data_IF_445854653578
#
_entry.id   IF_445854653578
#
_cell.length_a   1.000
_cell.length_b   1.000
_cell.length_c   1.000
_cell.angle_alpha   90.00
_cell.angle_beta   90.00
_cell.angle_gamma   90.00
#
_symmetry.space_group_name_H-M   'P 1'
#
loop_
_entity.id
_entity.type
_entity.pdbx_description
1 polymer ?
#
# COMPACT_ATOMS: atom_id res chain seq x y z
N UNK A 1 13.13 27.74 16.70
CA UNK A 1 13.48 26.08 18.04
C UNK A 1 13.35 25.00 16.96
N UNK A 2 14.47 23.90 16.47
CA UNK A 2 14.30 23.10 15.53
C UNK A 2 13.93 21.83 16.14
N UNK A 3 12.66 21.47 15.87
CA UNK A 3 12.15 20.07 17.13
C UNK A 3 12.41 18.70 16.36
N UNK A 4 13.33 18.57 15.87
CA UNK A 4 14.33 17.90 14.88
C UNK A 4 16.06 17.81 15.77
N UNK A 5 16.28 19.11 15.96
CA UNK A 5 17.39 19.08 17.09
C UNK A 5 17.91 17.62 17.90
N UNK A 6 18.66 16.69 17.29
CA UNK A 6 19.04 15.47 18.15
C UNK A 6 18.04 13.90 17.75
N UNK A 7 17.23 13.94 16.85
CA UNK A 7 16.49 12.82 16.29
C UNK A 7 17.38 12.30 15.34
N UNK A 8 17.91 10.92 15.80
CA UNK A 8 18.55 10.07 14.70
C UNK A 8 17.20 9.62 13.98
N UNK A 9 16.83 10.18 12.81
CA UNK A 9 16.12 9.46 11.73
C UNK A 9 16.63 7.80 11.31
N UNK A 10 15.97 7.10 12.04
CA UNK A 10 15.87 5.71 11.54
C UNK A 10 15.38 5.26 9.73
N UNK A 11 15.72 6.06 8.87
CA UNK A 11 15.20 5.39 7.19
C UNK A 11 14.44 4.19 7.04
N UNK A 12 15.17 2.94 7.48
CA UNK A 12 14.90 1.60 7.59
C UNK A 12 13.40 1.60 8.08
N UNK A 13 13.08 2.25 9.17
CA UNK A 13 12.04 1.98 9.67
C UNK A 13 10.56 1.98 8.64
N UNK A 14 11.20 3.11 7.87
CA UNK A 14 9.77 3.98 6.91
C UNK A 14 9.73 2.69 5.36
N UNK A 15 10.95 2.56 4.85
CA UNK A 15 11.40 1.54 3.85
C UNK A 15 10.44 -0.11 3.95
N UNK A 16 10.51 -0.36 4.77
CA UNK A 16 10.15 -1.70 4.91
C UNK A 16 8.35 -1.74 4.87
N UNK A 17 7.64 -0.74 5.55
CA UNK A 17 5.99 -0.42 5.64
C UNK A 17 5.91 0.33 3.59
N UNK A 18 7.09 0.80 3.22
CA UNK A 18 6.69 1.25 2.15
C UNK A 18 6.35 0.34 1.08
N UNK A 19 7.71 0.03 1.19
CA UNK A 19 7.55 -1.83 0.01
C UNK A 19 7.09 -2.49 0.70
N UNK A 20 6.24 -2.86 1.37
CA UNK A 20 5.11 -3.79 1.51
C UNK A 20 3.68 -3.13 1.15
N UNK A 21 3.52 -2.06 1.34
CA UNK A 21 2.69 -1.00 0.40
C UNK A 21 2.49 -1.07 -0.71
N UNK A 22 3.68 -0.93 -1.51
CA UNK A 22 3.74 -1.04 -2.95
C UNK A 22 3.64 -2.63 -3.37
N UNK A 23 4.08 -3.60 -2.64
CA UNK A 23 3.78 -5.40 -2.91
C UNK A 23 2.37 -5.33 -3.19
N UNK A 24 1.53 -4.45 -1.37
CA UNK A 24 0.40 -4.66 -1.46
C UNK A 24 -0.97 -4.15 -2.49
N UNK A 25 -0.65 -2.98 -3.14
CA UNK A 25 -1.46 -2.34 -3.91
C UNK A 25 -0.80 -3.06 -5.24
N UNK A 26 0.19 -3.56 -5.56
CA UNK A 26 0.75 -4.25 -6.94
C UNK A 26 -0.49 -5.39 -6.75
N UNK A 27 -0.20 -6.08 -5.90
CA UNK A 27 -0.94 -7.46 -6.35
C UNK A 27 -2.30 -7.32 -5.85
N UNK A 28 -3.35 -6.52 -5.39
CA UNK A 28 -4.86 -5.91 -5.72
C UNK A 28 -5.15 -5.80 -6.71
N UNK A 29 -4.33 -4.71 -7.70
CA UNK A 29 -4.53 -4.33 -8.48
C UNK A 29 -4.28 -5.43 -9.73
N UNK A 30 -3.27 -6.29 -9.81
CA UNK A 30 -2.79 -7.29 -10.45
C UNK A 30 -3.78 -8.38 -10.11
N UNK A 31 -4.56 -8.58 -9.37
CA UNK A 31 -5.61 -9.62 -9.02
C UNK A 31 -6.85 -9.00 -9.67
N UNK A 32 -6.94 -7.84 -9.39
CA UNK A 32 -8.45 -6.99 -10.19
C UNK A 32 -7.94 -7.59 -11.83
N UNK A 33 -6.85 -6.86 -12.32
CA UNK A 33 -6.73 -7.37 -13.78
C UNK A 33 -6.76 -8.48 -14.25
N UNK A 34 -6.58 -9.42 -13.43
CA UNK A 34 -6.61 -11.24 -14.24
C UNK A 34 -7.84 -11.08 -14.18
N UNK A 35 -9.07 -11.45 -13.01
CA UNK A 35 -10.52 -11.56 -12.64
C UNK A 35 -11.30 -10.64 -13.60
N UNK A 36 -10.74 -9.19 -13.84
CA UNK A 36 -11.61 -8.35 -14.11
C UNK A 36 -11.56 -7.83 -15.84
N UNK A 37 -10.44 -8.07 -15.85
CA UNK A 37 -10.19 -7.49 -17.80
C UNK A 37 -10.42 -7.97 -18.43
N UNK A 38 -11.07 -9.18 -18.35
CA UNK A 38 -11.81 -9.65 -19.66
C UNK A 38 -13.44 -9.71 -18.95
N UNK A 39 -13.86 -9.20 -18.27
CA UNK A 39 -15.39 -9.09 -17.56
C UNK A 39 -15.90 -7.80 -18.14
N UNK A 40 -15.21 -6.57 -17.49
CA UNK A 40 -15.58 -5.05 -17.86
C UNK A 40 -15.53 -4.44 -19.18
N UNK A 41 -16.39 -3.64 -19.58
CA UNK A 41 -15.93 -2.59 -20.46
C UNK A 41 -15.02 -2.16 -19.91
N UNK A 42 -13.94 -1.86 -21.34
CA UNK A 42 -12.82 -0.37 -20.78
C UNK A 42 -13.02 0.89 -20.05
N UNK A 43 -14.06 1.27 -20.15
CA UNK A 43 -14.29 2.43 -19.40
C UNK A 43 -14.69 2.04 -17.72
N UNK A 44 -15.14 1.04 -17.48
CA UNK A 44 -16.07 0.56 -16.02
C UNK A 44 -14.74 -0.03 -15.68
N UNK A 45 -13.78 -0.84 -15.88
CA UNK A 45 -12.64 -1.37 -15.36
C UNK A 45 -11.39 0.09 -15.15
N UNK A 46 -11.50 0.67 -16.16
CA UNK A 46 -10.43 2.20 -15.99
C UNK A 46 -11.37 3.00 -14.77
N UNK A 47 -12.71 3.14 -14.11
CA UNK A 47 -13.29 3.72 -13.39
C UNK A 47 -12.74 3.23 -11.95
N UNK A 48 -12.92 1.99 -12.05
CA UNK A 48 -12.51 1.00 -10.80
C UNK A 48 -11.40 0.57 -10.13
N UNK A 49 -10.40 0.96 -11.15
CA UNK A 49 -8.63 1.32 -11.21
C UNK A 49 -8.43 2.00 -9.75
N UNK A 50 -8.73 2.95 -9.75
CA UNK A 50 -9.03 3.77 -8.31
C UNK A 50 -9.41 3.16 -6.77
N UNK A 51 -10.33 3.05 -6.90
CA UNK A 51 -11.39 2.28 -5.52
C UNK A 51 -10.23 0.84 -5.79
N UNK A 52 -9.64 -0.01 -6.40
CA UNK A 52 -9.10 -1.25 -6.18
C UNK A 52 -7.96 -0.55 -5.48
N UNK A 53 -7.14 0.28 -6.02
CA UNK A 53 -5.93 0.71 -5.72
C UNK A 53 -6.11 1.46 -4.13
N UNK A 54 -7.16 1.89 -3.77
CA UNK A 54 -7.54 2.32 -2.13
C UNK A 54 -7.71 1.14 -1.59
N UNK A 55 -8.47 0.23 -2.08
CA UNK A 55 -8.45 -1.14 -1.62
C UNK A 55 -7.36 -1.85 -0.58
N UNK A 56 -6.40 -1.49 -1.69
CA UNK A 56 -5.10 -2.26 -1.15
C UNK A 56 -4.04 -1.32 -0.86
N UNK A 57 -4.52 -0.26 -0.16
CA UNK A 57 -4.00 0.32 0.96
C UNK A 57 -4.41 0.41 2.05
N UNK A 58 -5.71 -0.06 1.82
CA UNK A 58 -6.62 -0.75 3.57
C UNK A 58 -6.01 -2.16 3.74
N UNK A 59 -6.13 -2.95 3.03
CA UNK A 59 -5.71 -4.33 3.43
C UNK A 59 -4.19 -4.17 3.57
N UNK A 60 -3.05 -2.88 3.18
CA UNK A 60 -1.80 -2.64 4.07
C UNK A 60 -2.08 -2.38 5.50
N UNK A 61 -2.91 -0.89 5.46
CA UNK A 61 -3.20 -0.73 6.94
C UNK A 61 -3.75 -1.57 8.25
N UNK A 62 -4.35 -2.77 7.89
CA UNK A 62 -4.49 -3.96 8.59
C UNK A 62 -3.29 -4.29 9.49
N UNK A 63 -1.76 -5.17 8.74
CA UNK A 63 -0.79 -5.89 9.27
C UNK A 63 0.14 -4.55 9.92
N UNK A 64 -0.39 -3.25 9.85
CA UNK A 64 0.52 -1.74 10.20
C UNK A 64 -0.73 -2.03 11.58
N UNK A 65 -1.35 -1.83 11.49
CA UNK A 65 -2.32 -2.13 12.63
C UNK A 65 -1.96 -3.29 13.99
N UNK A 66 -1.61 -3.93 13.38
CA UNK A 66 -1.48 -5.59 14.28
C UNK A 66 0.12 -5.38 14.41
N UNK A 67 0.83 -4.26 14.36
CA UNK A 67 2.11 -4.39 15.29
C UNK A 67 3.62 -4.73 13.98
N UNK A 68 2.70 -4.86 12.90
CA UNK A 68 4.14 -5.02 11.92
C UNK A 68 5.12 -4.04 11.69
N UNK A 69 4.71 -2.87 12.15
CA UNK A 69 5.90 -1.62 12.53
C UNK A 69 6.69 -1.75 13.00
N UNK A 70 6.76 -2.50 14.05
CA UNK A 70 7.90 -3.15 14.90
C UNK A 70 8.97 -4.11 14.47
N UNK A 71 8.60 -4.62 13.04
CA UNK A 71 9.49 -5.59 12.53
C UNK A 71 10.35 -4.75 11.89
N UNK A 72 10.24 -3.33 11.72
CA UNK A 72 11.30 -2.50 10.89
C UNK A 72 11.81 -1.38 11.97
N UNK A 73 11.95 -1.94 13.15
CA UNK A 73 12.84 -1.25 14.36
C UNK A 73 13.74 -1.18 13.90
#
# INVERSE_FOLDING_TARGET
>A
MDIFKGIEFNYMQFIGPLLILFITMFGVAFIYRFLLFKLLPVKLYNFFIGPIALLGFFIWLIPMELGFHQFFK
#
